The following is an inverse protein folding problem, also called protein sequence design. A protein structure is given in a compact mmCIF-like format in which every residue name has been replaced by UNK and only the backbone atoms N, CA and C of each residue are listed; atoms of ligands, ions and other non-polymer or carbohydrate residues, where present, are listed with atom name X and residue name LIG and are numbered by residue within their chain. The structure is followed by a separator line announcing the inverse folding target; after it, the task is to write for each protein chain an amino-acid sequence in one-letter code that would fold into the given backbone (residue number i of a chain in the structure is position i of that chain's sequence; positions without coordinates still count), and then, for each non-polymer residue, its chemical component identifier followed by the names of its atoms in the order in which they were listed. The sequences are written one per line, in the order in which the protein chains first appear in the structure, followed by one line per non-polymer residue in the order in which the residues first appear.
data_IF_506547951446
#
_entry.id   IF_506547951446
#
_cell.length_a   1.000
_cell.length_b   1.000
_cell.length_c   1.000
_cell.angle_alpha   90.00
_cell.angle_beta   90.00
_cell.angle_gamma   90.00
#
_symmetry.space_group_name_H-M   'P 1'
#
loop_
_entity.id
_entity.type
_entity.pdbx_description
1 polymer ?
#
# COMPACT_ATOMS: atom_id res chain seq x y z
N UNK A 1 -39.03 -57.81 -27.29
CA UNK A 1 -39.07 -59.24 -26.87
C UNK A 1 -39.21 -59.99 -25.44
N UNK A 2 -40.24 -59.81 -24.84
CA UNK A 2 -40.14 -60.41 -23.79
C UNK A 2 -40.06 -62.14 -23.29
N UNK A 3 -38.99 -62.68 -23.30
CA UNK A 3 -39.00 -64.38 -22.49
C UNK A 3 -40.58 -64.62 -22.21
N UNK A 4 -41.46 -65.54 -22.58
CA UNK A 4 -42.66 -66.19 -22.10
C UNK A 4 -42.08 -67.00 -21.00
N UNK A 5 -42.42 -66.44 -20.16
CA UNK A 5 -42.45 -67.00 -18.61
C UNK A 5 -42.11 -65.68 -17.17
N UNK A 6 -41.60 -64.57 -17.89
CA UNK A 6 -41.39 -63.72 -16.72
C UNK A 6 -42.06 -63.19 -15.59
N UNK A 7 -42.12 -63.12 -14.90
CA UNK A 7 -43.52 -62.14 -13.81
C UNK A 7 -42.88 -60.67 -14.68
N UNK A 8 -43.92 -60.14 -14.07
CA UNK A 8 -43.94 -58.17 -14.96
C UNK A 8 -42.91 -57.75 -13.61
N UNK A 9 -41.76 -57.42 -14.19
CA UNK A 9 -40.87 -56.21 -13.26
C UNK A 9 -41.36 -55.58 -12.56
N UNK A 10 -41.69 -55.44 -11.16
CA UNK A 10 -42.61 -54.23 -10.22
C UNK A 10 -41.20 -53.22 -10.15
N UNK A 11 -42.17 -51.92 -10.57
CA UNK A 11 -41.38 -50.68 -10.24
C UNK A 11 -40.47 -50.99 -8.68
N UNK A 12 -39.30 -50.74 -8.68
CA UNK A 12 -38.67 -50.75 -7.59
C UNK A 12 -38.95 -49.05 -6.68
N UNK A 13 -39.77 -49.18 -5.79
CA UNK A 13 -39.68 -47.51 -5.09
C UNK A 13 -38.59 -47.88 -4.75
N UNK A 14 -37.43 -46.89 -4.56
CA UNK A 14 -36.90 -46.53 -3.54
C UNK A 14 -37.39 -46.38 -2.03
N UNK A 15 -36.38 -46.81 -0.89
CA UNK A 15 -37.32 -46.40 0.58
C UNK A 15 -37.07 -44.81 0.31
N UNK A 16 -38.11 -44.50 0.95
CA UNK A 16 -37.62 -42.45 1.82
C UNK A 16 -36.40 -42.43 2.30
N UNK A 17 -35.68 -41.95 1.99
CA UNK A 17 -34.79 -41.31 2.41
C UNK A 17 -34.78 -40.43 3.36
N UNK A 18 -34.11 -40.69 4.83
CA UNK A 18 -34.49 -39.56 5.59
C UNK A 18 -33.78 -38.17 5.64
N UNK A 19 -34.54 -36.98 5.59
CA UNK A 19 -33.81 -36.11 5.60
C UNK A 19 -32.47 -35.87 6.37
N UNK A 20 -32.34 -36.51 7.29
CA UNK A 20 -30.57 -36.35 7.80
C UNK A 20 -29.57 -37.19 6.77
N UNK A 21 -30.11 -37.89 5.73
CA UNK A 21 -28.97 -38.43 4.94
C UNK A 21 -28.88 -38.12 3.54
N UNK A 22 -30.00 -36.20 3.42
CA UNK A 22 -29.63 -35.51 2.65
C UNK A 22 -28.20 -34.76 2.57
N UNK A 23 -27.45 -34.39 1.80
CA UNK A 23 -26.37 -33.67 2.08
C UNK A 23 -26.84 -31.99 2.56
N UNK A 24 -27.00 -32.53 3.95
CA UNK A 24 -27.32 -30.91 4.09
C UNK A 24 -26.49 -29.96 4.23
N UNK A 25 -26.60 -28.90 3.54
CA UNK A 25 -25.74 -28.03 3.16
C UNK A 25 -25.57 -26.74 4.44
N UNK A 26 -24.89 -27.21 5.54
CA UNK A 26 -25.22 -26.97 7.03
C UNK A 26 -24.25 -25.39 6.69
N UNK A 27 -24.96 -24.24 6.74
CA UNK A 27 -24.41 -22.92 6.58
C UNK A 27 -23.69 -22.90 7.34
N UNK A 28 -22.42 -22.38 7.57
CA UNK A 28 -20.93 -22.24 8.53
C UNK A 28 -21.67 -21.02 9.26
N UNK A 29 -21.82 -21.03 11.07
CA UNK A 29 -21.84 -20.97 12.12
C UNK A 29 -21.15 -19.35 12.06
N UNK A 30 -21.51 -18.34 12.63
CA UNK A 30 -21.28 -17.01 12.66
C UNK A 30 -19.37 -16.85 12.82
N UNK A 31 -19.18 -17.64 14.22
CA UNK A 31 -18.15 -18.18 14.78
C UNK A 31 -17.23 -18.80 13.97
N UNK A 32 -17.48 -19.55 13.08
CA UNK A 32 -16.75 -20.28 12.22
C UNK A 32 -16.16 -19.17 10.86
N UNK A 33 -17.27 -18.76 10.94
CA UNK A 33 -17.00 -17.35 9.68
C UNK A 33 -15.68 -16.51 10.06
N UNK A 34 -15.53 -16.17 11.53
CA UNK A 34 -15.09 -15.81 12.12
C UNK A 34 -13.95 -15.97 12.01
N UNK A 35 -13.28 -17.34 12.39
CA UNK A 35 -12.30 -18.39 12.19
C UNK A 35 -11.42 -18.24 11.38
N UNK A 36 -12.28 -17.90 10.51
CA UNK A 36 -12.00 -18.67 9.07
C UNK A 36 -11.47 -17.08 8.76
N UNK A 37 -12.02 -16.24 8.63
CA UNK A 37 -11.34 -14.71 8.13
C UNK A 37 -10.16 -14.65 9.38
N UNK A 38 -9.82 -14.62 10.65
CA UNK A 38 -9.01 -14.46 11.36
C UNK A 38 -7.92 -15.02 10.85
N UNK A 39 -7.81 -16.26 10.84
CA UNK A 39 -6.82 -17.68 10.28
C UNK A 39 -6.24 -17.09 9.11
N UNK A 40 -7.14 -16.27 8.45
CA UNK A 40 -7.10 -16.34 6.69
C UNK A 40 -5.65 -14.62 6.89
N UNK A 41 -6.13 -13.90 7.59
CA UNK A 41 -5.86 -12.71 8.03
C UNK A 41 -4.36 -12.94 8.74
N UNK A 42 -4.02 -13.59 9.52
CA UNK A 42 -3.06 -13.77 10.54
C UNK A 42 -1.95 -15.06 9.26
N UNK A 43 -2.46 -15.76 8.71
CA UNK A 43 -1.60 -16.49 7.48
C UNK A 43 -1.24 -15.37 6.59
N UNK A 44 -1.84 -14.18 6.32
CA UNK A 44 -1.09 -13.56 5.05
C UNK A 44 -0.81 -12.55 6.31
N UNK A 45 -0.77 -11.79 7.27
CA UNK A 45 0.11 -11.45 7.86
C UNK A 45 1.62 -11.97 8.55
N UNK A 46 1.40 -13.06 8.57
CA UNK A 46 2.57 -14.03 8.85
C UNK A 46 3.60 -13.87 7.44
N UNK A 47 2.70 -14.27 6.15
CA UNK A 47 3.23 -14.30 5.09
C UNK A 47 4.03 -12.45 4.69
N UNK A 48 3.55 -11.81 4.81
CA UNK A 48 3.71 -10.67 4.69
C UNK A 48 4.63 -10.07 5.67
N UNK A 49 5.02 -10.30 7.34
CA UNK A 49 6.18 -10.64 7.67
C UNK A 49 7.27 -11.10 7.58
N UNK A 50 6.92 -12.43 7.01
CA UNK A 50 8.44 -13.10 6.07
C UNK A 50 8.80 -12.61 4.98
N UNK A 51 7.90 -12.13 4.42
CA UNK A 51 8.77 -11.57 2.84
C UNK A 51 9.38 -10.12 3.19
N UNK A 52 9.31 -9.19 3.96
CA UNK A 52 9.63 -7.94 3.97
C UNK A 52 10.53 -7.68 5.21
N UNK A 53 9.65 -8.15 6.43
CA UNK A 53 10.52 -7.72 7.46
C UNK A 53 11.18 -8.71 8.26
N UNK A 54 11.44 -9.90 8.01
CA UNK A 54 12.13 -11.43 8.51
C UNK A 54 13.37 -10.91 7.33
N UNK A 55 14.53 -11.28 8.80
CA UNK A 55 15.86 -11.43 8.59
C UNK A 55 16.10 -12.93 7.89
N UNK A 56 16.46 -13.18 6.41
CA UNK A 56 17.08 -14.26 6.59
C UNK A 56 18.55 -14.49 6.65
N UNK A 57 19.32 -13.42 7.03
CA UNK A 57 20.38 -13.26 6.88
C UNK A 57 21.78 -12.42 6.04
N UNK A 58 22.45 -12.17 6.05
CA UNK A 58 23.63 -11.59 5.04
C UNK A 58 23.70 -11.65 3.59
N UNK A 59 22.72 -12.89 3.42
CA UNK A 59 22.95 -13.29 2.04
C UNK A 59 21.65 -13.02 1.27
N UNK A 60 21.72 -12.78 -0.40
CA UNK A 60 20.78 -12.75 -0.92
C UNK A 60 19.79 -13.96 -1.17
N UNK A 61 18.73 -13.48 -1.08
CA UNK A 61 17.55 -14.28 -0.76
C UNK A 61 16.62 -14.10 -1.69
N UNK A 62 15.49 -14.78 -2.04
CA UNK A 62 14.18 -15.32 -2.97
C UNK A 62 13.38 -13.52 -2.78
N UNK A 63 13.39 -13.31 -1.50
CA UNK A 63 12.35 -12.31 -1.57
C UNK A 63 12.89 -10.71 -1.24
N UNK A 64 14.10 -10.49 -1.79
CA UNK A 64 15.15 -9.48 -2.00
C UNK A 64 14.60 -8.84 -3.30
N UNK A 65 14.57 -8.87 -3.79
CA UNK A 65 13.84 -8.27 -5.33
C UNK A 65 12.46 -7.51 -4.74
N UNK A 66 11.81 -8.13 -4.11
CA UNK A 66 10.43 -7.44 -4.08
C UNK A 66 10.29 -6.68 -3.01
N UNK A 67 11.54 -6.81 -1.67
CA UNK A 67 11.91 -6.29 -0.78
C UNK A 67 12.32 -4.56 -1.32
N UNK A 68 13.20 -4.72 -2.14
CA UNK A 68 13.84 -3.59 -2.85
C UNK A 68 13.06 -2.81 -3.48
N UNK A 69 12.04 -3.49 -4.64
CA UNK A 69 10.60 -2.74 -5.10
C UNK A 69 9.38 -2.10 -3.86
N UNK A 70 9.46 -2.83 -2.93
CA UNK A 70 8.74 -2.10 -1.86
C UNK A 70 9.05 -0.79 -1.04
N UNK A 71 10.58 -0.56 -0.94
CA UNK A 71 11.44 0.01 0.10
C UNK A 71 11.63 1.59 -1.39
N UNK A 72 11.92 1.10 -2.14
CA UNK A 72 11.64 2.22 -3.99
C UNK A 72 10.16 2.70 -3.47
N UNK A 73 9.14 2.38 -3.80
CA UNK A 73 7.63 2.87 -3.69
C UNK A 73 7.55 3.40 -2.42
N UNK A 74 8.07 2.95 -1.27
CA UNK A 74 7.62 3.86 0.03
C UNK A 74 8.82 5.12 -0.23
N UNK A 75 10.11 5.13 -0.20
CA UNK A 75 10.42 6.07 -0.52
C UNK A 75 10.05 6.89 -1.81
N UNK A 76 9.15 6.24 -2.94
CA UNK A 76 8.57 7.52 -3.81
C UNK A 76 7.70 7.92 -2.98
N UNK A 77 6.89 7.72 -2.05
CA UNK A 77 5.87 8.41 -0.74
C UNK A 77 6.30 9.57 -0.43
N UNK A 78 7.35 9.43 -0.17
CA UNK A 78 8.21 10.34 0.91
C UNK A 78 9.13 11.22 0.30
N UNK A 79 9.18 11.11 -1.04
CA UNK A 79 10.68 11.95 -1.49
C UNK A 79 9.96 12.76 -2.82
N UNK A 80 10.35 13.78 -3.37
CA UNK A 80 10.06 14.15 -4.66
C UNK A 80 10.00 13.01 -5.95
N UNK A 81 8.83 13.34 -6.72
CA UNK A 81 8.96 11.97 -7.73
C UNK A 81 10.18 13.10 -8.82
N UNK A 82 10.86 12.27 -9.32
CA UNK A 82 12.03 12.47 -10.38
C UNK A 82 11.58 13.64 -11.37
N UNK A 83 10.27 14.19 -11.12
CA UNK A 83 9.61 14.69 -12.26
C UNK A 83 9.46 16.03 -11.39
N UNK A 84 9.16 15.87 -10.38
CA UNK A 84 8.94 16.81 -9.24
C UNK A 84 10.45 17.71 -9.02
N UNK A 85 11.29 16.75 -8.95
CA UNK A 85 12.90 17.29 -8.61
C UNK A 85 13.33 17.91 -9.88
N UNK A 86 13.21 17.40 -11.15
CA UNK A 86 13.13 18.18 -12.30
C UNK A 86 12.65 19.37 -12.19
N UNK A 87 11.21 19.40 -11.85
CA UNK A 87 10.37 20.92 -12.24
C UNK A 87 11.50 21.72 -10.90
N UNK A 88 11.73 21.35 -10.10
CA UNK A 88 12.55 22.40 -8.68
C UNK A 88 13.72 22.62 -9.35
N UNK A 89 14.46 21.42 -10.04
CA UNK A 89 15.88 21.95 -10.27
C UNK A 89 16.20 23.28 -10.92
N UNK A 90 15.78 24.14 -11.88
CA UNK A 90 15.56 25.36 -12.26
C UNK A 90 15.62 25.94 -11.33
N UNK A 91 14.97 26.00 -10.28
CA UNK A 91 14.79 27.19 -8.99
C UNK A 91 16.00 26.67 -7.92
N UNK A 92 16.49 25.84 -7.87
CA UNK A 92 17.71 25.52 -7.26
C UNK A 92 19.03 26.56 -8.01
N UNK A 93 19.10 26.70 -9.08
CA UNK A 93 20.21 27.40 -9.86
C UNK A 93 19.76 29.09 -9.79
N UNK A 94 19.03 29.23 -9.41
CA UNK A 94 18.36 30.72 -8.75
C UNK A 94 18.92 31.05 -7.38
N UNK A 95 19.37 30.17 -6.52
CA UNK A 95 19.60 30.36 -5.40
C UNK A 95 21.54 30.02 -5.31
N UNK A 96 22.31 31.14 -4.78
CA UNK A 96 23.17 30.72 -5.22
C UNK A 96 23.75 29.49 -4.28
N UNK A 97 24.55 28.71 -4.78
CA UNK A 97 24.81 27.54 -4.31
C UNK A 97 25.94 27.58 -3.32
N UNK A 98 24.95 27.88 -2.08
CA UNK A 98 26.05 27.98 -0.76
C UNK A 98 25.96 26.31 0.25
N UNK A 99 27.21 25.50 -0.45
CA UNK A 99 26.78 24.08 0.10
C UNK A 99 27.06 24.23 1.37
N UNK A 100 25.65 22.97 1.73
CA UNK A 100 25.56 22.35 2.68
C UNK A 100 25.90 22.27 4.12
N UNK A 101 27.15 22.47 3.63
CA UNK A 101 28.20 22.62 4.95
C UNK A 101 28.50 23.64 5.38
N UNK A 102 27.87 25.27 5.12
CA UNK A 102 28.13 26.18 5.33
C UNK A 102 26.79 26.93 5.43
N UNK A 103 25.67 26.33 5.45
CA UNK A 103 24.40 26.67 5.58
C UNK A 103 24.27 25.98 7.48
N UNK A 104 24.45 27.15 8.69
CA UNK A 104 24.32 27.13 9.94
C UNK A 104 22.85 26.90 9.78
N UNK A 105 22.59 25.59 10.69
CA UNK A 105 21.36 25.40 10.88
C UNK A 105 20.69 25.93 11.97
N UNK A 106 19.65 26.73 11.12
CA UNK A 106 19.06 27.95 11.88
C UNK A 106 18.33 27.69 13.11
N UNK A 107 18.46 27.82 14.37
CA UNK A 107 18.20 27.76 15.78
C UNK A 107 17.29 28.52 15.81
N UNK A 108 17.12 29.46 15.63
CA UNK A 108 15.77 30.57 15.53
C UNK A 108 14.58 30.56 16.02
N UNK A 109 13.58 31.30 16.73
CA UNK A 109 12.62 30.65 16.77
C UNK A 109 11.41 31.05 15.92
N UNK A 110 10.67 30.56 15.19
CA UNK A 110 9.61 31.06 13.97
C UNK A 110 9.68 32.54 14.36
N UNK A 111 9.05 32.78 15.62
CA UNK A 111 8.79 34.41 15.29
C UNK A 111 9.93 35.54 15.57
N UNK A 112 10.78 35.05 15.47
CA UNK A 112 12.29 35.98 14.95
C UNK A 112 12.56 35.75 13.99
N UNK A 113 12.30 34.96 13.54
CA UNK A 113 12.50 35.09 11.58
C UNK A 113 11.43 36.04 11.09
N UNK A 114 10.22 36.09 11.73
CA UNK A 114 9.06 37.07 10.75
C UNK A 114 9.38 38.31 11.10
N UNK A 115 10.16 38.91 12.48
CA UNK A 115 10.27 39.95 12.87
C UNK A 115 11.14 40.79 11.86
N UNK A 116 12.11 39.75 11.73
CA UNK A 116 13.63 40.30 10.79
C UNK A 116 12.71 40.67 9.21
N UNK A 117 12.39 39.79 8.99
CA UNK A 117 11.64 39.54 7.71
C UNK A 117 10.61 40.00 7.12
N UNK A 118 10.11 41.59 7.72
CA UNK A 118 8.78 41.64 7.42
C UNK A 118 8.44 41.70 6.00
N UNK A 119 7.14 40.75 5.86
CA UNK A 119 6.25 41.05 4.71
C UNK A 119 6.21 42.15 3.85
N UNK A 120 7.17 42.48 2.90
CA UNK A 120 6.45 43.98 1.71
C UNK A 120 6.01 43.15 0.76
N UNK A 121 4.33 43.82 1.12
CA UNK A 121 3.58 44.17 0.34
C UNK A 121 4.23 44.90 -0.99
N UNK A 122 3.88 44.20 -1.97
CA UNK A 122 4.80 44.90 -3.30
C UNK A 122 3.77 45.81 -3.72
N UNK A 123 4.30 46.96 -3.89
CA UNK A 123 4.01 48.41 -4.52
C UNK A 123 4.78 49.49 -4.10
N UNK A 124 5.35 49.71 -5.21
CA UNK A 124 6.09 51.31 -5.15
C UNK A 124 7.72 50.58 -5.21
N UNK A 125 8.61 50.05 -6.62
CA UNK A 125 9.41 50.12 -7.07
C UNK A 125 9.50 49.89 -8.77
N UNK A 126 9.20 51.00 -9.37
CA UNK A 126 8.62 51.46 -10.63
C UNK A 126 8.52 53.08 -10.67
N UNK A 127 9.21 54.10 -10.46
CA UNK A 127 9.16 55.64 -10.91
C UNK A 127 11.15 55.89 -10.30
N UNK A 128 11.86 55.32 -10.88
CA UNK A 128 13.05 56.31 -10.74
C UNK A 128 14.25 55.69 -11.87
N UNK A 129 14.04 56.19 -12.47
CA UNK A 129 14.99 55.20 -14.03
C UNK A 129 15.00 55.88 -15.36
N UNK A 130 14.36 57.15 -15.52
CA UNK A 130 14.49 57.43 -17.06
C UNK A 130 14.93 58.67 -17.21
N UNK A 131 16.20 59.00 -17.13
CA UNK A 131 17.26 60.31 -17.68
C UNK A 131 18.01 59.48 -19.07
N UNK A 132 17.32 59.69 -19.91
CA UNK A 132 17.88 60.62 -21.26
C UNK A 132 17.49 61.84 -21.91
#
# INVERSE_FOLDING_TARGET
MQLPGQPARKPIVPPPIPPSKLPQHVAPSRLSRATQIFAFSLATGMTFYAVLLYDFGPREHVFMPLRRWVDDHTASLFTLSDQDRQALSPQKDRTPTVPASSVKPDTRTPIEYFKENPWKKGGDAVEEGKRV
#
